data_IF_662575596923
#
_entry.id   IF_662575596923
#
_cell.length_a   1.000
_cell.length_b   1.000
_cell.length_c   1.000
_cell.angle_alpha   90.00
_cell.angle_beta   90.00
_cell.angle_gamma   90.00
#
_symmetry.space_group_name_H-M   'P 1'
#
loop_
_entity.id
_entity.type
_entity.pdbx_description
1 polymer ?
#
# COMPACT_ATOMS: atom_id res chain seq x y z
N UNK A 1 -15.59 6.76 -1.50
CA UNK A 1 -14.75 6.69 -0.57
C UNK A 1 -13.64 5.90 -0.79
N UNK A 2 -12.28 6.74 0.17
CA UNK A 2 -10.88 6.41 0.15
C UNK A 2 -11.08 4.70 0.81
N UNK A 3 -10.64 3.54 -0.13
CA UNK A 3 -9.69 2.20 0.41
C UNK A 3 -9.09 2.19 1.18
N UNK A 4 -9.12 2.91 2.33
CA UNK A 4 -7.26 2.81 2.91
C UNK A 4 -6.97 1.96 3.67
N UNK A 5 -7.34 1.03 3.97
CA UNK A 5 -6.84 -0.59 4.04
C UNK A 5 -6.51 -1.25 2.84
N UNK A 6 -6.92 -1.41 1.93
CA UNK A 6 -6.22 -1.39 0.57
C UNK A 6 -5.29 -0.38 0.07
N UNK A 7 -5.17 0.67 0.43
CA UNK A 7 -4.05 1.47 -0.13
C UNK A 7 -3.19 0.99 1.01
N UNK A 8 -3.77 1.22 2.23
CA UNK A 8 -1.93 0.80 3.11
C UNK A 8 -1.22 -0.58 2.31
N UNK A 9 -2.23 -1.62 2.49
CA UNK A 9 -1.83 -3.03 2.11
C UNK A 9 -1.33 -3.42 0.85
N UNK A 10 -1.73 -1.99 -0.15
CA UNK A 10 -0.74 -2.26 -1.66
C UNK A 10 0.55 -1.60 -1.39
N UNK A 11 0.60 -0.67 -0.44
CA UNK A 11 2.16 0.12 -0.75
C UNK A 11 2.88 -0.78 0.48
N UNK A 12 2.03 -1.40 1.56
CA UNK A 12 3.20 -2.73 2.28
C UNK A 12 4.05 -3.47 0.91
N UNK A 13 2.88 -3.92 0.38
CA UNK A 13 2.93 -5.22 -0.28
C UNK A 13 4.53 -4.59 -1.54
N UNK A 14 4.24 -2.86 -1.90
CA UNK A 14 5.06 -2.74 -2.60
C UNK A 14 6.28 -2.30 -1.71
N UNK A 15 6.47 -1.86 -0.72
CA UNK A 15 7.47 -1.65 0.39
C UNK A 15 8.43 -3.14 0.50
N UNK A 16 7.69 -3.98 0.16
CA UNK A 16 8.45 -5.82 0.64
C UNK A 16 8.99 -5.96 -0.78
N UNK A 17 8.59 -5.46 -2.12
CA UNK A 17 8.96 -6.06 -2.98
C UNK A 17 10.59 -6.23 -3.10
N UNK A 18 10.80 -7.96 -3.58
CA UNK A 18 12.24 -8.28 -3.61
C UNK A 18 12.89 -8.35 -2.06
N UNK A 19 12.58 -7.99 -1.15
CA UNK A 19 13.00 -8.06 0.17
C UNK A 19 12.74 -9.92 0.72
N UNK A 20 13.40 -10.27 1.80
CA UNK A 20 13.01 -11.66 2.81
C UNK A 20 11.64 -11.58 3.01
N UNK A 21 10.85 -10.85 2.66
CA UNK A 21 9.50 -10.99 3.05
C UNK A 21 8.41 -10.57 2.02
N UNK A 22 6.96 -11.44 2.18
CA UNK A 22 6.12 -11.23 0.94
C UNK A 22 4.91 -10.70 1.64
N UNK A 23 4.09 -9.80 1.18
CA UNK A 23 2.69 -8.93 1.94
C UNK A 23 1.76 -9.84 0.71
N UNK A 24 0.70 -10.71 1.97
CA UNK A 24 -0.65 -11.03 1.40
C UNK A 24 -1.70 -10.27 2.13
N UNK A 25 -2.62 -9.92 1.36
CA UNK A 25 -3.19 -9.22 2.01
C UNK A 25 -4.80 -9.82 1.75
N UNK A 26 -5.20 -10.34 2.82
CA UNK A 26 -5.87 -11.25 3.38
C UNK A 26 -7.42 -11.11 2.23
N UNK A 27 -8.56 -12.47 1.75
CA UNK A 27 -9.49 -11.94 0.93
C UNK A 27 -10.00 -13.54 1.44
N UNK A 28 -11.01 -13.70 1.87
CA UNK A 28 -12.13 -14.70 2.38
C UNK A 28 -11.31 -15.77 3.41
N UNK A 29 -12.09 -15.59 4.59
CA UNK A 29 -11.70 -17.08 5.67
C UNK A 29 -13.41 -17.19 5.99
N UNK A 30 -14.31 -16.38 5.63
CA UNK A 30 -15.89 -16.25 5.93
C UNK A 30 -16.60 -16.56 4.35
N UNK A 31 -18.01 -16.59 4.26
CA UNK A 31 -19.07 -16.57 3.32
C UNK A 31 -19.50 -15.00 3.37
N UNK A 32 -18.65 -13.99 4.13
CA UNK A 32 -18.69 -12.59 3.93
C UNK A 32 -18.01 -11.60 4.08
N UNK A 33 -17.68 -10.80 3.15
CA UNK A 33 -16.46 -9.83 2.46
C UNK A 33 -15.55 -9.36 4.07
N UNK A 34 -15.13 -10.00 4.77
CA UNK A 34 -14.53 -8.92 6.13
C UNK A 34 -13.13 -8.86 4.88
N UNK A 35 -13.37 -7.97 4.09
CA UNK A 35 -12.11 -7.57 3.26
C UNK A 35 -10.53 -6.42 3.63
N UNK A 36 -9.90 -7.18 3.82
CA UNK A 36 -8.54 -6.14 3.91
C UNK A 36 -8.03 -5.51 4.99
N UNK A 37 -8.89 -5.95 6.08
CA UNK A 37 -8.35 -4.81 7.72
C UNK A 37 -7.34 -6.03 8.25
N UNK A 38 -6.76 -6.88 7.75
CA UNK A 38 -5.81 -7.69 8.13
C UNK A 38 -4.27 -7.98 6.56
N UNK A 39 -3.37 -7.10 6.73
CA UNK A 39 -2.33 -8.25 6.15
C UNK A 39 -1.14 -8.95 6.74
N UNK A 40 -1.18 -10.15 6.12
CA UNK A 40 -0.01 -10.84 6.40
C UNK A 40 1.46 -10.50 5.99
N UNK A 41 2.24 -10.65 6.41
CA UNK A 41 4.04 -10.22 6.20
C UNK A 41 4.19 -11.77 6.30
N UNK A 42 4.94 -12.28 5.18
CA UNK A 42 5.78 -13.55 5.40
C UNK A 42 6.98 -13.83 5.46
N UNK A 43 7.93 -14.30 6.03
CA UNK A 43 9.14 -14.37 5.76
C UNK A 43 9.43 -15.40 4.64
N UNK A 44 10.24 -14.99 3.46
CA UNK A 44 10.59 -15.27 1.95
C UNK A 44 11.82 -15.64 1.72
N UNK A 45 12.38 -16.07 0.30
CA UNK A 45 13.66 -16.56 0.16
C UNK A 45 14.45 -14.88 -0.65
N UNK A 46 13.71 -13.93 -0.28
CA UNK A 46 14.36 -12.98 -0.79
C UNK A 46 15.40 -12.06 -0.11
N UNK A 47 16.11 -10.60 -0.61
CA UNK A 47 17.09 -10.10 -0.41
C UNK A 47 16.87 -9.39 1.47
N UNK A 48 17.87 -9.92 2.36
CA UNK A 48 17.29 -9.37 3.62
C UNK A 48 17.16 -7.77 3.99
N UNK A 49 16.18 -7.46 4.57
CA UNK A 49 15.99 -6.21 4.79
C UNK A 49 16.86 -5.87 5.72
N UNK A 50 17.31 -4.22 5.09
CA UNK A 50 18.42 -4.11 5.96
C UNK A 50 17.72 -2.67 7.03
N UNK A 51 17.13 -1.79 6.22
CA UNK A 51 15.97 -0.51 7.18
C UNK A 51 14.76 -0.99 6.85
N UNK A 52 14.15 -0.77 8.32
CA UNK A 52 12.68 -1.08 9.04
C UNK A 52 11.82 0.28 8.61
N UNK A 53 10.80 0.74 8.25
CA UNK A 53 10.00 1.44 9.22
C UNK A 53 9.81 0.83 10.80
N UNK A 54 10.06 2.22 11.59
CA UNK A 54 9.92 2.17 13.14
C UNK A 54 8.54 1.57 13.47
N UNK A 55 9.28 0.61 14.02
CA UNK A 55 7.47 -0.69 14.58
C UNK A 55 8.10 -2.38 14.10
N UNK A 56 8.75 -2.53 12.58
CA UNK A 56 8.84 -3.42 12.12
C UNK A 56 10.01 -4.22 12.54
N UNK A 57 11.10 -3.49 13.65
CA UNK A 57 12.07 -4.10 13.84
C UNK A 57 12.58 -5.74 14.48
N UNK A 58 10.89 -6.40 14.45
CA UNK A 58 10.90 -7.39 15.06
C UNK A 58 10.14 -8.22 14.73
N UNK A 59 10.11 -8.25 12.96
CA UNK A 59 9.56 -9.35 12.10
C UNK A 59 9.64 -10.50 12.27
N UNK A 60 9.04 -11.70 12.63
CA UNK A 60 9.17 -13.38 12.52
C UNK A 60 8.71 -13.67 11.67
N UNK A 61 8.62 -14.90 10.96
CA UNK A 61 7.96 -15.80 10.10
C UNK A 61 6.96 -15.73 9.66
N UNK A 62 5.81 -15.50 10.46
CA UNK A 62 4.38 -14.88 10.11
C UNK A 62 3.76 -13.54 10.65
N UNK A 63 3.28 -12.53 10.56
CA UNK A 63 3.21 -11.23 10.73
C UNK A 63 2.28 -10.77 10.95
N UNK A 64 0.80 -10.28 11.34
CA UNK A 64 -0.03 -10.23 10.91
C UNK A 64 -0.60 -8.70 11.54
N UNK A 65 -0.97 -7.86 10.49
CA UNK A 65 -1.09 -5.93 10.89
C UNK A 65 -2.40 -6.05 10.29
N UNK A 66 -2.92 -5.32 11.39
CA UNK A 66 -4.23 -4.80 11.19
C UNK A 66 -4.02 -3.23 11.08
N UNK A 67 -5.00 -2.56 10.21
CA UNK A 67 -4.88 -1.06 10.28
C UNK A 67 -6.09 -0.93 10.57
N UNK A 68 -6.16 0.45 10.87
CA UNK A 68 -7.07 1.71 10.94
C UNK A 68 -6.97 3.32 10.63
N UNK A 69 -7.87 3.74 9.88
CA UNK A 69 -7.39 4.71 8.96
C UNK A 69 -8.02 5.93 10.74
N UNK A 70 -7.49 7.32 9.41
CA UNK A 70 -8.37 8.55 10.38
C UNK A 70 -9.04 8.50 11.18
N UNK A 71 -10.32 8.09 10.26
CA UNK A 71 -11.73 8.05 11.02
C UNK A 71 -11.71 6.84 11.97
N UNK A 72 -11.27 5.56 12.41
CA UNK A 72 -11.48 4.47 12.93
C UNK A 72 -10.75 4.32 14.22
N UNK A 73 -11.44 4.77 15.53
CA UNK A 73 -10.52 4.42 16.74
C UNK A 73 -9.72 3.02 17.43
N UNK A 74 -8.53 3.24 17.84
CA UNK A 74 -8.21 2.10 18.66
C UNK A 74 -9.13 1.74 19.33
N UNK A 75 -9.74 0.76 19.58
CA UNK A 75 -10.68 0.01 20.33
C UNK A 75 -9.98 -1.20 21.25
N UNK A 76 -10.43 -1.68 22.47
CA UNK A 76 -9.88 -2.90 23.42
C UNK A 76 -10.66 -4.25 21.89
N UNK A 77 -11.91 -4.39 21.32
CA UNK A 77 -12.50 -5.18 20.83
C UNK A 77 -11.31 -5.44 19.51
N UNK A 78 -10.61 -4.33 18.80
CA UNK A 78 -10.02 -4.48 17.55
C UNK A 78 -8.89 -5.52 17.77
N UNK A 79 -8.41 -5.63 19.63
CA UNK A 79 -7.31 -6.16 19.35
C UNK A 79 -7.44 -7.94 19.92
N UNK A 80 -8.95 -8.21 20.29
CA UNK A 80 -9.27 -8.82 20.29
C UNK A 80 -9.57 -9.62 19.17
N UNK A 81 -10.07 -9.00 18.24
CA UNK A 81 -10.52 -9.49 16.47
C UNK A 81 -8.84 -10.41 15.87
N UNK A 82 -7.94 -9.12 16.04
CA UNK A 82 -6.52 -9.33 15.88
C UNK A 82 -5.77 -10.50 16.53
N UNK A 83 -6.06 -10.88 17.81
CA UNK A 83 -5.76 -12.37 18.25
C UNK A 83 -6.61 -13.22 17.83
N UNK A 84 -7.84 -13.35 17.50
CA UNK A 84 -8.83 -14.54 16.90
C UNK A 84 -8.51 -14.71 15.69
N UNK A 85 -8.17 -13.68 15.01
CA UNK A 85 -7.25 -13.95 13.26
C UNK A 85 -6.25 -14.78 13.84
N UNK A 86 -5.15 -14.21 14.18
CA UNK A 86 -4.22 -15.19 14.39
C UNK A 86 -4.27 -16.49 14.96
N UNK A 87 -4.96 -16.95 15.86
CA UNK A 87 -5.29 -18.26 16.48
C UNK A 87 -6.58 -18.68 15.15
N UNK A 88 -6.99 -18.39 14.47
CA UNK A 88 -7.53 -19.27 13.17
C UNK A 88 -6.36 -19.00 12.09
N UNK A 89 -5.86 -17.97 11.69
CA UNK A 89 -4.56 -18.21 10.86
C UNK A 89 -3.58 -19.14 11.19
N UNK A 90 -3.19 -19.27 12.72
CA UNK A 90 -1.98 -20.42 12.87
C UNK A 90 -2.79 -21.39 12.82
N UNK A 91 -3.92 -22.13 13.25
CA UNK A 91 -4.70 -23.22 12.84
C UNK A 91 -4.54 -23.62 11.59
N UNK A 92 -5.14 -22.42 10.49
CA UNK A 92 -4.92 -23.13 9.37
C UNK A 92 -3.29 -23.23 8.45
N UNK A 93 -2.37 -22.62 8.94
CA UNK A 93 -1.28 -22.76 8.23
C UNK A 93 -0.39 -24.06 9.37
N UNK A 94 -0.83 -24.30 10.42
CA UNK A 94 -0.33 -25.26 10.91
C UNK A 94 -0.41 -26.95 10.33
N UNK A 95 0.62 -28.01 10.49
CA UNK A 95 0.35 -29.10 9.67
C UNK A 95 -0.60 -29.61 10.22
N UNK A 96 -1.51 -29.54 11.69
CA UNK A 96 -2.60 -29.69 12.40
C UNK A 96 -2.84 -29.01 13.50
N UNK A 97 -4.00 -29.60 13.93
CA UNK A 97 -4.64 -28.57 15.34
C UNK A 97 -4.18 -29.16 16.31
N UNK A 98 -3.25 -30.08 16.46
CA UNK A 98 -2.86 -31.01 17.76
C UNK A 98 -1.07 -30.58 16.81
N UNK A 99 -0.62 -29.91 16.37
CA UNK A 99 0.84 -30.05 15.88
C UNK A 99 0.57 -28.56 15.55
N UNK A 100 0.56 -27.60 16.81
CA UNK A 100 0.54 -25.97 16.12
C UNK A 100 1.97 -25.60 15.89
N UNK A 101 2.02 -24.69 15.13
CA UNK A 101 3.20 -24.30 14.67
C UNK A 101 3.66 -23.06 16.02
N UNK A 102 5.27 -23.25 16.28
CA UNK A 102 5.40 -21.94 17.91
C UNK A 102 4.85 -21.06 18.11
N UNK A 103 4.87 -20.44 19.08
CA UNK A 103 3.68 -18.95 19.02
C UNK A 103 4.81 -17.71 18.52
N UNK A 104 6.35 -18.15 18.68
CA UNK A 104 7.49 -17.27 18.53
C UNK A 104 7.96 -17.04 17.05
N UNK A 105 6.72 -17.74 16.18
CA UNK A 105 7.15 -17.52 14.72
C UNK A 105 6.00 -16.79 14.10
N UNK A 106 4.97 -16.32 15.52
CA UNK A 106 4.05 -15.00 15.21
C UNK A 106 3.90 -13.64 15.68
N UNK A 107 4.25 -12.68 14.78
CA UNK A 107 4.14 -11.65 15.38
C UNK A 107 2.54 -11.03 15.45
N UNK A 108 2.65 -9.83 15.90
CA UNK A 108 0.73 -8.74 15.68
C UNK A 108 1.10 -7.78 15.93
N UNK A 109 0.56 -6.83 15.26
CA UNK A 109 0.77 -5.29 14.76
C UNK A 109 -0.58 -4.53 14.42
N UNK A 110 -0.44 -3.68 15.26
CA UNK A 110 -1.79 -2.88 14.93
C UNK A 110 -1.23 -1.47 14.69
N UNK A 111 -1.51 -1.34 13.70
CA UNK A 111 -1.21 0.06 12.87
C UNK A 111 -2.03 1.21 12.76
N UNK A 112 -2.60 2.47 13.37
CA UNK A 112 -2.88 3.18 13.45
C UNK A 112 -3.12 4.68 13.26
N UNK A 113 -3.72 5.70 12.82
CA UNK A 113 -3.27 6.65 11.71
C UNK A 113 -2.99 7.76 13.42
N UNK A 114 -4.12 7.85 14.02
CA UNK A 114 -4.26 8.57 15.86
C UNK A 114 -4.52 7.65 16.79
N UNK A 115 -3.55 7.94 17.68
CA UNK A 115 -3.37 8.19 19.30
C UNK A 115 -4.71 7.67 19.79
N UNK A 116 -5.03 6.83 20.54
CA UNK A 116 -6.63 6.27 21.52
C UNK A 116 -6.86 7.80 22.23
N UNK A 117 -7.96 8.47 22.02
CA UNK A 117 -8.57 9.32 23.62
C UNK A 117 -8.77 8.33 24.82
N UNK A 118 -8.20 8.99 25.82
CA UNK A 118 -7.85 8.51 27.13
C UNK A 118 -8.81 7.50 27.87
N UNK A 119 -10.50 8.04 27.03
CA UNK A 119 -11.70 7.04 27.61
C UNK A 119 -11.67 5.66 26.75
N UNK A 120 -11.25 5.57 25.82
CA UNK A 120 -11.34 4.21 25.16
C UNK A 120 -9.54 3.29 25.12
N UNK A 121 -8.67 3.39 26.04
CA UNK A 121 -7.37 3.07 25.95
C UNK A 121 -7.73 1.15 26.53
N UNK A 122 -7.27 0.36 25.62
CA UNK A 122 -7.27 -0.90 25.62
C UNK A 122 -5.47 -0.91 26.89
N UNK A 123 -5.43 -1.81 27.70
CA UNK A 123 -4.48 -2.00 28.62
C UNK A 123 -3.40 -0.78 28.24
N UNK A 124 -2.47 -1.17 29.45
CA UNK A 124 -1.89 -0.06 29.54
C UNK A 124 -0.24 -0.20 28.30
N UNK A 125 -0.49 0.41 27.16
CA UNK A 125 0.63 1.26 26.33
C UNK A 125 2.35 1.45 26.66
N UNK A 126 3.32 0.40 26.68
CA UNK A 126 4.88 0.92 27.00
C UNK A 126 4.89 1.88 25.64
N UNK A 127 5.57 2.68 26.34
CA UNK A 127 6.20 3.30 24.44
C UNK A 127 8.12 2.61 24.57
N UNK A 128 8.06 2.29 23.39
CA UNK A 128 8.98 1.58 22.97
C UNK A 128 10.48 2.73 22.33
N UNK A 129 9.50 3.38 21.59
CA UNK A 129 10.07 5.08 21.12
C UNK A 129 8.64 5.52 20.35
N UNK A 130 9.31 6.57 19.73
CA UNK A 130 8.61 7.74 19.27
C UNK A 130 7.35 7.38 18.29
N UNK A 131 6.12 6.58 18.86
CA UNK A 131 5.12 6.25 18.23
C UNK A 131 5.06 4.64 17.84
N UNK A 132 5.91 3.99 18.86
CA UNK A 132 5.76 2.91 18.33
C UNK A 132 5.79 2.18 20.30
N UNK A 133 4.60 1.43 20.01
CA UNK A 133 4.10 0.84 21.93
C UNK A 133 4.08 -0.36 22.01
N UNK A 134 3.88 -1.43 22.91
CA UNK A 134 3.69 -2.59 22.95
C UNK A 134 2.33 -2.36 24.30
N UNK A 135 1.49 -3.24 23.99
CA UNK A 135 0.74 -3.93 25.06
C UNK A 135 0.96 -5.35 24.86
N UNK A 136 0.40 -6.31 26.59
CA UNK A 136 0.84 -7.44 26.63
C UNK A 136 -1.10 -7.31 26.60
N UNK A 137 -1.31 -8.67 25.72
CA UNK A 137 -2.62 -9.50 25.88
C UNK A 137 -2.19 -10.66 27.09
N UNK A 138 -3.44 -12.01 27.38
CA UNK A 138 -3.05 -12.46 27.92
C UNK A 138 -1.63 -13.45 27.72
N UNK A 139 -1.91 -13.63 26.47
CA UNK A 139 -0.69 -14.86 25.60
C UNK A 139 0.46 -14.63 24.97
N UNK A 140 0.53 -13.06 24.52
CA UNK A 140 1.25 -12.51 23.62
C UNK A 140 1.48 -10.73 23.46
N UNK A 141 2.78 -10.16 23.28
CA UNK A 141 2.71 -8.94 23.28
C UNK A 141 2.15 -8.32 21.55
N UNK A 142 1.56 -7.20 21.78
CA UNK A 142 1.30 -6.79 20.71
C UNK A 142 1.89 -5.20 20.16
N UNK A 143 2.69 -5.20 19.55
CA UNK A 143 2.89 -4.29 18.67
C UNK A 143 1.99 -3.04 18.26
N UNK A 144 2.06 -1.58 18.71
CA UNK A 144 1.42 -1.02 18.36
C UNK A 144 1.95 0.38 17.84
N UNK A 145 2.06 0.61 16.61
CA UNK A 145 2.40 1.78 15.41
C UNK A 145 1.35 2.88 15.77
N UNK A 146 1.63 4.26 15.73
CA UNK A 146 0.81 5.45 15.71
C UNK A 146 1.27 6.20 15.12
N UNK A 147 1.03 6.16 13.63
CA UNK A 147 1.11 6.97 12.54
C UNK A 147 1.96 8.38 12.59
N UNK A 148 0.72 9.01 13.41
CA UNK A 148 0.67 10.49 13.73
C UNK A 148 1.63 10.62 14.86
N UNK A 149 2.40 9.75 15.38
CA UNK A 149 3.23 10.40 16.34
C UNK A 149 5.43 9.70 15.94
N UNK A 150 4.92 8.86 14.75
CA UNK A 150 6.54 8.39 14.16
C UNK A 150 7.09 9.82 13.47
N UNK A 151 8.69 9.65 13.95
CA UNK A 151 9.40 11.11 13.58
C UNK A 151 8.80 11.05 11.63
N UNK A 152 9.44 12.19 11.15
CA UNK A 152 9.49 12.61 10.28
C UNK A 152 11.11 12.25 10.07
N UNK A 153 11.10 10.83 9.26
CA UNK A 153 12.15 9.87 8.94
C UNK A 153 12.40 9.48 7.57
N UNK A 154 13.26 9.34 6.84
CA UNK A 154 13.15 8.67 5.56
C UNK A 154 12.48 7.06 5.37
N UNK A 155 13.27 6.66 6.69
CA UNK A 155 12.99 5.26 7.25
C UNK A 155 11.08 5.21 7.10
N UNK A 156 10.81 5.86 8.04
CA UNK A 156 9.34 6.26 8.64
C UNK A 156 8.76 7.06 7.34
N UNK A 157 9.12 6.98 6.22
CA UNK A 157 8.12 7.66 4.95
C UNK A 157 7.24 7.15 4.51
N UNK A 158 6.98 5.83 4.56
CA UNK A 158 5.85 4.87 4.86
C UNK A 158 4.79 5.11 5.56
N UNK A 159 5.37 5.06 6.69
CA UNK A 159 4.16 5.79 7.67
C UNK A 159 3.54 7.41 7.37
N UNK A 160 4.41 8.27 7.07
CA UNK A 160 4.39 9.42 7.15
C UNK A 160 3.27 9.64 5.86
N UNK A 161 3.35 8.45 4.61
CA UNK A 161 1.71 8.68 3.79
C UNK A 161 0.36 8.78 4.67
N UNK A 162 0.34 8.05 5.52
CA UNK A 162 -0.82 7.49 6.45
C UNK A 162 -1.23 8.13 7.51
N UNK A 163 -0.20 9.00 7.81
CA UNK A 163 -0.02 9.93 9.33
C UNK A 163 -1.04 10.86 9.26
N UNK A 164 -1.98 10.82 8.22
CA UNK A 164 -3.61 11.73 8.51
C UNK A 164 -2.72 13.23 8.85
N UNK A 165 -1.72 13.70 8.57
CA UNK A 165 -0.98 15.11 8.51
C UNK A 165 -1.05 15.51 7.22
N UNK A 166 -0.81 16.54 6.64
CA UNK A 166 -0.75 16.52 5.06
C UNK A 166 0.91 17.23 5.11
N UNK A 167 1.08 17.94 5.88
CA UNK A 167 3.00 17.80 6.24
C UNK A 167 3.86 16.35 6.10
N UNK A 168 3.37 15.46 7.05
CA UNK A 168 3.23 14.33 6.71
C UNK A 168 3.30 13.19 5.41
N UNK A 169 2.27 13.83 5.37
CA UNK A 169 1.65 12.82 3.22
C UNK A 169 3.36 13.51 2.32
N UNK A 170 3.23 14.93 2.24
CA UNK A 170 4.19 15.73 1.66
C UNK A 170 5.54 15.30 1.82
N UNK A 171 6.05 15.42 2.79
CA UNK A 171 7.10 14.13 3.77
C UNK A 171 7.27 12.62 2.86
N UNK A 172 6.38 12.09 2.91
CA UNK A 172 6.09 11.03 2.72
C UNK A 172 6.36 10.47 1.02
N UNK A 173 5.62 11.38 0.22
CA UNK A 173 5.26 11.48 -0.89
C UNK A 173 7.10 11.93 -1.41
N UNK A 174 7.85 12.73 -1.23
CA UNK A 174 9.10 13.09 -1.36
C UNK A 174 10.42 12.10 -0.83
N UNK A 175 9.67 11.24 0.06
CA UNK A 175 10.81 10.62 0.50
C UNK A 175 11.09 9.21 0.48
N UNK A 176 9.45 8.59 0.32
CA UNK A 176 9.26 7.29 0.12
C UNK A 176 9.34 6.46 -1.76
N UNK A 177 10.54 5.86 -1.30
CA UNK A 177 11.16 5.29 -2.75
C UNK A 177 10.11 4.38 -3.58
N UNK A 178 9.15 4.21 -4.51
CA UNK A 178 8.48 3.14 -4.84
C UNK A 178 9.14 2.38 -5.55
N UNK A 179 9.21 1.31 -5.24
CA UNK A 179 9.81 0.05 -6.19
C UNK A 179 9.38 -0.35 -7.53
N UNK A 180 7.84 -0.51 -7.56
CA UNK A 180 7.35 -0.07 -9.15
C UNK A 180 6.80 0.89 -9.30
N UNK A 181 7.33 2.46 -9.66
CA UNK A 181 7.27 3.41 -9.81
C UNK A 181 5.61 4.30 -10.18
N UNK A 182 5.01 3.21 -11.19
CA UNK A 182 3.77 3.03 -11.61
C UNK A 182 2.68 2.95 -10.14
N UNK A 183 3.47 2.83 -9.12
CA UNK A 183 2.39 1.96 -7.91
C UNK A 183 2.05 3.58 -7.08
N UNK A 184 3.24 4.50 -7.65
CA UNK A 184 2.76 5.74 -7.29
C UNK A 184 1.11 6.40 -6.88
N UNK A 185 0.77 5.96 -8.32
CA UNK A 185 -0.76 6.57 -8.31
C UNK A 185 -1.80 6.20 -7.46
N UNK A 186 -1.04 4.73 -6.40
CA UNK A 186 -1.69 4.82 -5.12
C UNK A 186 -2.53 5.81 -4.18
N UNK A 187 -1.59 6.98 -4.28
CA UNK A 187 -1.93 8.07 -3.72
C UNK A 187 -2.79 8.81 -3.97
N UNK A 188 -3.35 8.71 -4.97
CA UNK A 188 -4.20 9.69 -5.89
C UNK A 188 -5.93 10.23 -5.07
N UNK A 189 -5.55 9.11 -3.78
CA UNK A 189 -7.30 9.51 -3.36
C UNK A 189 -6.64 10.36 -2.59
N UNK A 190 -5.30 10.25 -1.59
CA UNK A 190 -4.78 10.85 -0.57
C UNK A 190 -4.32 12.64 -1.02
N UNK A 191 -4.16 12.43 -2.49
CA UNK A 191 -4.18 13.69 -2.87
C UNK A 191 -5.21 14.44 -2.94
N UNK A 192 -6.06 13.97 -3.72
CA UNK A 192 -7.42 14.32 -3.51
C UNK A 192 -8.09 14.93 -2.15
N UNK A 193 -7.69 14.19 -0.91
CA UNK A 193 -8.38 14.56 0.18
C UNK A 193 -7.50 15.51 0.52
N UNK A 194 -6.16 15.98 0.99
CA UNK A 194 -5.30 17.21 1.24
C UNK A 194 -5.77 18.15 0.17
N UNK A 195 -5.98 18.12 -0.65
CA UNK A 195 -6.41 19.43 -1.59
C UNK A 195 -7.95 19.69 -1.29
N UNK A 196 -8.82 19.46 -1.17
CA UNK A 196 -9.80 19.16 -0.41
C UNK A 196 -9.72 19.75 0.77
N UNK A 197 -9.23 19.70 1.87
CA UNK A 197 -8.58 20.14 2.81
C UNK A 197 -8.00 21.54 3.00
N UNK A 198 -7.66 22.02 2.02
CA UNK A 198 -6.64 23.12 1.56
C UNK A 198 -5.26 23.59 1.68
N UNK A 199 -4.84 22.17 2.87
CA UNK A 199 -3.58 22.76 3.24
C UNK A 199 -2.43 22.08 2.09
N UNK A 200 -2.48 21.73 1.22
CA UNK A 200 -0.96 21.17 0.39
C UNK A 200 -0.77 22.61 -0.68
N UNK A 201 0.35 23.02 -0.67
CA UNK A 201 0.79 23.99 -1.95
C UNK A 201 0.70 23.19 -3.03
N UNK A 202 1.55 21.95 -3.15
CA UNK A 202 1.49 21.28 -3.79
C UNK A 202 -0.09 20.20 -4.92
N UNK A 203 -0.24 20.54 -6.12
CA UNK A 203 -1.49 20.26 -6.56
C UNK A 203 -1.73 18.99 -7.04
N UNK A 204 -2.75 18.48 -7.03
CA UNK A 204 -3.19 17.34 -7.73
C UNK A 204 -2.48 17.46 -9.03
N UNK A 205 -2.67 18.33 -9.98
CA UNK A 205 -2.45 18.39 -11.49
C UNK A 205 -0.72 18.01 -11.50
N UNK A 206 -0.13 19.10 -10.67
CA UNK A 206 1.65 18.96 -10.78
C UNK A 206 1.86 17.43 -10.29
N UNK A 207 1.40 16.63 -9.45
CA UNK A 207 1.24 15.25 -9.40
C UNK A 207 0.73 14.43 -10.91
N UNK A 208 0.00 15.16 -11.20
CA UNK A 208 -0.51 13.83 -12.74
C UNK A 208 0.73 14.15 -13.71
N UNK A 209 0.83 15.35 -13.46
CA UNK A 209 2.48 15.77 -14.83
C UNK A 209 3.78 15.19 -14.69
N UNK A 210 3.87 15.19 -12.80
CA UNK A 210 5.50 14.17 -12.61
C UNK A 210 5.07 12.95 -12.70
N UNK A 211 4.04 12.20 -11.97
CA UNK A 211 3.88 10.71 -12.23
C UNK A 211 3.95 10.25 -13.63
N UNK A 212 2.86 11.34 -14.60
CA UNK A 212 3.15 10.65 -16.19
C UNK A 212 4.76 10.36 -16.38
N UNK A 213 5.40 11.95 -16.49
CA UNK A 213 6.45 11.80 -16.62
C UNK A 213 7.76 10.51 -16.11
N UNK A 214 7.55 10.05 -14.56
CA UNK A 214 8.09 9.28 -14.46
C UNK A 214 7.29 7.58 -15.10
N UNK A 215 6.27 7.39 -15.47
CA UNK A 215 5.58 6.36 -15.77
C UNK A 215 6.08 6.59 -17.26
N UNK A 216 6.18 7.48 -17.99
CA UNK A 216 6.53 7.50 -19.56
C UNK A 216 7.61 6.40 -19.81
N UNK A 217 9.10 6.76 -19.22
CA UNK A 217 10.30 6.07 -18.85
C UNK A 217 10.53 4.95 -18.82
N UNK A 218 9.41 4.12 -18.18
CA UNK A 218 9.07 2.62 -18.09
C UNK A 218 8.12 1.80 -18.73
N UNK A 219 7.37 2.86 -19.23
CA UNK A 219 6.25 2.59 -19.98
C UNK A 219 6.53 1.81 -21.60
N UNK A 220 6.07 0.32 -22.14
CA UNK A 220 6.54 0.32 -23.60
C UNK A 220 5.16 0.92 -24.27
N UNK A 221 4.91 0.84 -25.30
CA UNK A 221 4.08 1.69 -26.50
C UNK A 221 2.74 0.50 -26.15
N UNK A 222 3.42 -0.75 -26.09
CA UNK A 222 2.59 -1.90 -25.94
C UNK A 222 1.35 -1.50 -24.69
N UNK A 223 1.93 -1.14 -23.39
CA UNK A 223 1.58 -0.64 -22.33
C UNK A 223 0.51 0.21 -22.55
N UNK A 224 0.56 1.24 -23.08
CA UNK A 224 -0.01 2.44 -24.18
C UNK A 224 -1.52 2.66 -24.46
N UNK A 225 -0.99 1.28 -25.35
CA UNK A 225 -2.19 0.66 -26.36
C UNK A 225 -3.41 0.01 -25.97
N UNK A 226 -2.42 -0.19 -24.11
CA UNK A 226 -3.87 -1.75 -23.63
C UNK A 226 -4.55 -1.08 -22.98
N UNK A 227 -3.93 0.48 -22.49
CA UNK A 227 -4.75 1.12 -21.65
C UNK A 227 -5.91 2.97 -22.20
N UNK A 228 -4.67 2.73 -23.50
CA UNK A 228 -6.01 3.89 -24.17
C UNK A 228 -6.70 3.64 -25.74
N UNK A 229 -7.76 3.77 -26.00
CA UNK A 229 -8.43 3.16 -27.06
C UNK A 229 -7.34 3.74 -28.59
N UNK A 230 -6.80 3.35 -29.65
CA UNK A 230 -5.88 3.51 -30.45
C UNK A 230 -6.70 4.67 -31.29
N UNK A 231 -7.87 5.06 -31.59
CA UNK A 231 -8.58 5.85 -31.98
C UNK A 231 -8.63 7.43 -31.21
N UNK A 232 -8.40 7.39 -29.86
CA UNK A 232 -7.93 7.90 -29.36
C UNK A 232 -6.87 9.03 -29.66
N UNK A 233 -5.31 7.93 -28.97
CA UNK A 233 -4.16 8.16 -29.61
C UNK A 233 -3.78 9.07 -30.83
N UNK A 234 -4.24 8.04 -32.15
CA UNK A 234 -4.12 8.16 -33.33
C UNK A 234 -4.91 9.73 -33.52
N UNK A 235 -6.09 10.37 -32.83
CA UNK A 235 -6.44 12.10 -33.00
C UNK A 235 -5.42 13.27 -32.64
N UNK A 236 -4.66 12.52 -31.24
CA UNK A 236 -3.90 13.72 -31.39
C UNK A 236 -2.73 13.77 -31.69
N UNK A 237 -2.21 13.04 -33.14
CA UNK A 237 -0.90 12.25 -33.70
C UNK A 237 -1.33 13.38 -35.31
N UNK A 238 -0.61 14.21 -35.52
CA UNK A 238 -0.51 15.04 -36.63
C UNK A 238 -1.19 13.55 -38.19
N UNK A 239 -1.54 14.05 -38.96
CA UNK A 239 -1.64 12.87 -39.89
C UNK A 239 -0.52 12.57 -40.95
N UNK A 240 0.19 13.70 -41.18
CA UNK A 240 1.89 13.17 -41.34
C UNK A 240 2.60 12.46 -40.84
N UNK A 241 2.61 12.42 -39.16
CA UNK A 241 2.99 11.34 -38.67
C UNK A 241 2.31 9.99 -38.47
N UNK A 242 1.32 9.95 -38.07
CA UNK A 242 0.52 8.48 -38.62
C UNK A 242 0.89 7.69 -39.63
N UNK A 243 1.41 8.41 -40.72
CA UNK A 243 1.76 7.68 -42.03
C UNK A 243 3.49 7.77 -42.15
N UNK A 244 4.11 8.10 -40.92
CA UNK A 244 5.74 7.79 -41.15
C UNK A 244 5.59 6.17 -40.70
N UNK A 245 6.71 5.91 -41.65
CA UNK A 245 7.50 4.75 -41.25
C UNK A 245 5.70 3.18 -42.05
N UNK A 246 4.70 3.81 -42.83
CA UNK A 246 4.27 2.88 -43.52
C UNK A 246 4.98 3.00 -45.50
N UNK A 247 5.17 1.85 -45.77
CA UNK A 247 5.74 2.20 -47.32
C UNK A 247 4.33 2.84 -48.16
N UNK A 248 4.46 3.02 -49.27
CA UNK A 248 4.04 3.82 -49.85
C UNK A 248 3.18 2.82 -50.74
N UNK A 249 3.32 1.93 -50.69
CA UNK A 249 2.66 0.97 -51.87
C UNK A 249 1.69 0.91 -50.74
N UNK A 250 1.77 0.07 -49.79
CA UNK A 250 0.91 -0.58 -48.46
C UNK A 250 -0.84 0.81 -48.44
N UNK A 251 0.14 2.42 -48.82
CA UNK A 251 -0.85 3.10 -48.38
C UNK A 251 -1.74 3.05 -49.41
N UNK A 252 -1.41 3.47 -50.94
CA UNK A 252 -1.90 3.14 -52.17
C UNK A 252 -2.68 2.01 -52.21
N UNK A 253 -2.35 0.99 -51.57
CA UNK A 253 -3.75 -0.39 -52.39
C UNK A 253 -4.72 -0.22 -50.97
N UNK A 254 -4.25 0.21 -49.93
CA UNK A 254 -5.86 0.47 -48.84
C UNK A 254 -6.27 1.33 -49.62
N UNK A 255 -5.80 2.79 -49.88
CA UNK A 255 -6.65 3.59 -50.97
C UNK A 255 -7.57 3.30 -52.08
N UNK A 256 -6.48 2.38 -52.73
CA UNK A 256 -7.30 1.40 -54.02
C UNK A 256 -8.66 0.27 -53.69
N UNK A 257 -8.28 0.22 -52.43
CA UNK A 257 -9.59 -0.74 -51.47
C UNK A 257 -10.86 -0.26 -51.50
N UNK A 258 -10.65 0.75 -50.67
CA UNK A 258 -11.52 2.53 -50.45
C UNK A 258 -12.37 2.77 -51.76
N UNK A 259 -11.02 2.87 -52.64
CA UNK A 259 -12.56 3.88 -53.81
C UNK A 259 -13.04 2.73 -55.00
N UNK A 260 -12.73 0.79 -54.42
CA UNK A 260 -13.71 -0.21 -54.98
C UNK A 260 -14.97 -0.48 -53.87
N UNK A 261 -15.24 -0.03 -52.77
CA UNK A 261 -16.54 0.07 -52.12
C UNK A 261 -17.22 1.49 -52.13
#
# INVERSE_FOLDING_TARGET
>A
MIGWHRLFGLTLKDFFIGSNYQVDLETDLTVQEQYLDIAIIKKSDGQLLTDWPDGFDNLSDYNLVSYKSLREPLEGWMLDELISYYVFYRKKISPSTDDLLPIEQFQLYTVVTRYPQKRHRPSPFKEIKPGVYETNSHSRTIRIIILNKTPEHQRNALWQLFSGKAKGFQFGDMFYNWRIPKNRRLLNPLYKLYKQEGVMSYTFEDFEREYLQEVSQTWSPKDLLEILPVDALLKEVPIEDRLKGLPSAVIEEYLSKLKKS
#
